data_IF_299273093354
#
_entry.id   IF_299273093354
#
_cell.length_a   1.000
_cell.length_b   1.000
_cell.length_c   1.000
_cell.angle_alpha   90.00
_cell.angle_beta   90.00
_cell.angle_gamma   90.00
#
_symmetry.space_group_name_H-M   'P 1'
#
loop_
_entity.id
_entity.type
_entity.pdbx_description
1 polymer ?
#
# COMPACT_ATOMS: atom_id res chain seq x y z
N UNK A 1 -35.26 -17.05 30.32
CA UNK A 1 -35.40 -17.53 29.02
C UNK A 1 -34.43 -16.82 27.85
N UNK A 2 -34.74 -15.68 27.86
CA UNK A 2 -34.15 -14.74 26.99
C UNK A 2 -32.75 -14.99 26.73
N UNK A 3 -32.04 -14.67 27.85
CA UNK A 3 -30.64 -14.97 28.00
C UNK A 3 -29.84 -16.28 27.52
N UNK A 4 -30.95 -17.20 27.52
CA UNK A 4 -30.27 -18.43 26.93
C UNK A 4 -30.78 -18.18 25.29
N UNK A 5 -31.32 -18.09 25.41
CA UNK A 5 -31.74 -17.86 23.91
C UNK A 5 -30.55 -16.78 23.25
N UNK A 6 -30.40 -15.70 23.72
CA UNK A 6 -29.17 -14.93 23.76
C UNK A 6 -28.00 -15.36 23.11
N UNK A 7 -27.51 -16.49 24.20
CA UNK A 7 -26.20 -16.73 24.23
C UNK A 7 -26.25 -17.74 23.12
N UNK A 8 -27.51 -18.71 22.51
CA UNK A 8 -27.43 -19.66 21.76
C UNK A 8 -27.35 -18.65 20.48
N UNK A 9 -28.10 -17.69 19.99
CA UNK A 9 -27.47 -17.05 18.87
C UNK A 9 -26.64 -16.39 18.68
N UNK A 10 -25.69 -15.62 19.84
CA UNK A 10 -24.23 -15.28 20.28
C UNK A 10 -23.18 -16.55 19.36
N UNK A 11 -23.50 -17.99 20.03
CA UNK A 11 -22.64 -18.88 19.50
C UNK A 11 -23.01 -18.92 18.25
N UNK A 12 -24.16 -19.18 18.04
CA UNK A 12 -24.41 -19.69 16.28
C UNK A 12 -23.65 -18.61 15.38
N UNK A 13 -24.08 -17.31 15.49
CA UNK A 13 -23.41 -16.70 14.76
C UNK A 13 -21.85 -16.23 15.07
N UNK A 14 -20.87 -16.70 16.43
CA UNK A 14 -19.69 -16.60 15.96
C UNK A 14 -19.38 -18.08 15.67
N UNK A 15 -19.61 -18.77 15.51
CA UNK A 15 -19.25 -20.35 14.79
C UNK A 15 -19.58 -20.02 13.41
N UNK A 16 -20.40 -19.53 12.81
CA UNK A 16 -21.13 -19.48 11.45
C UNK A 16 -19.89 -18.10 11.04
N UNK A 17 -19.45 -16.85 11.74
CA UNK A 17 -17.60 -16.07 11.29
C UNK A 17 -16.82 -17.52 11.51
N UNK A 18 -16.57 -17.82 12.67
CA UNK A 18 -15.25 -18.25 12.67
C UNK A 18 -15.25 -19.87 11.22
N UNK A 19 -16.07 -20.22 10.60
CA UNK A 19 -16.55 -21.10 9.61
C UNK A 19 -15.60 -19.90 8.38
N UNK A 20 -16.49 -19.06 8.19
CA UNK A 20 -15.90 -18.02 7.21
C UNK A 20 -14.72 -17.52 7.18
N UNK A 21 -14.12 -17.08 8.35
CA UNK A 21 -12.79 -16.86 8.10
C UNK A 21 -12.08 -18.18 8.22
N UNK A 22 -12.39 -19.64 8.22
CA UNK A 22 -11.76 -20.57 8.13
C UNK A 22 -11.56 -20.96 6.66
N UNK A 23 -12.80 -20.74 6.15
CA UNK A 23 -12.95 -21.17 4.61
C UNK A 23 -11.95 -21.17 3.89
N UNK A 24 -12.24 -22.02 2.77
CA UNK A 24 -10.71 -22.06 1.75
C UNK A 24 -11.51 -21.42 0.45
N UNK A 25 -12.39 -20.78 0.85
CA UNK A 25 -13.26 -20.14 -0.53
C UNK A 25 -12.97 -18.76 -0.38
N UNK A 26 -12.76 -17.73 -1.40
CA UNK A 26 -12.41 -16.43 -1.19
C UNK A 26 -13.55 -15.74 -0.62
N UNK A 27 -14.04 -15.25 0.13
CA UNK A 27 -15.17 -14.89 1.40
C UNK A 27 -15.31 -13.00 1.40
N UNK A 28 -15.65 -12.68 1.14
CA UNK A 28 -16.24 -11.06 1.39
C UNK A 28 -15.90 -10.45 3.02
N UNK A 29 -16.34 -11.55 4.19
CA UNK A 29 -16.06 -11.49 5.49
C UNK A 29 -14.47 -11.63 5.80
N UNK A 30 -13.84 -13.09 5.34
CA UNK A 30 -12.75 -13.32 5.08
C UNK A 30 -11.70 -11.89 4.51
N UNK A 31 -11.93 -11.26 3.44
CA UNK A 31 -11.26 -10.56 3.33
C UNK A 31 -11.48 -8.98 3.87
N UNK A 32 -12.70 -8.91 4.67
CA UNK A 32 -12.93 -7.78 5.57
C UNK A 32 -12.50 -8.04 6.90
N UNK A 33 -12.04 -8.92 7.19
CA UNK A 33 -11.03 -9.57 8.39
C UNK A 33 -9.96 -9.45 8.48
N UNK A 34 -9.33 -9.46 6.89
CA UNK A 34 -7.79 -9.32 7.23
C UNK A 34 -7.51 -7.81 6.87
N UNK A 35 -8.41 -6.92 6.51
CA UNK A 35 -8.12 -5.34 6.52
C UNK A 35 -8.32 -5.12 7.79
N UNK A 36 -9.08 -5.51 8.90
CA UNK A 36 -9.83 -5.05 10.03
C UNK A 36 -8.55 -5.68 10.75
N UNK A 37 -7.94 -7.02 10.94
CA UNK A 37 -6.58 -7.25 11.56
C UNK A 37 -5.83 -5.68 10.85
N UNK A 38 -5.35 -5.34 9.63
CA UNK A 38 -4.76 -4.58 9.40
C UNK A 38 -4.89 -3.33 10.31
N UNK A 39 -5.73 -2.29 9.90
CA UNK A 39 -6.05 -1.78 10.74
C UNK A 39 -6.07 -1.73 12.09
N UNK A 40 -6.05 -2.67 13.05
CA UNK A 40 -6.13 -2.48 14.47
C UNK A 40 -4.60 -2.85 14.75
N UNK A 41 -3.73 -3.28 13.80
CA UNK A 41 -2.06 -3.87 14.02
C UNK A 41 -1.55 -2.18 13.95
N UNK A 42 -1.90 -1.59 12.76
CA UNK A 42 -1.35 -0.14 12.41
C UNK A 42 -1.41 0.42 13.19
N UNK A 43 -2.80 0.72 13.81
CA UNK A 43 -3.39 1.50 14.98
C UNK A 43 -2.33 0.90 16.39
N UNK A 44 -2.30 0.30 16.61
CA UNK A 44 -1.56 -0.69 17.86
C UNK A 44 0.00 -0.11 17.70
N UNK A 45 0.63 -0.19 16.76
CA UNK A 45 2.20 -0.04 16.25
C UNK A 45 1.59 1.23 16.31
N UNK A 46 1.13 2.87 16.13
CA UNK A 46 0.99 3.89 16.16
C UNK A 46 0.94 4.16 17.55
N UNK A 47 0.77 3.64 18.75
CA UNK A 47 0.46 4.06 20.23
C UNK A 47 1.73 3.96 21.01
N UNK A 48 2.63 2.49 20.25
CA UNK A 48 3.25 2.31 21.18
C UNK A 48 5.03 3.10 20.35
N UNK A 49 4.75 3.28 19.42
CA UNK A 49 5.50 4.48 18.43
C UNK A 49 5.44 5.82 18.56
N UNK A 50 4.43 6.03 18.72
CA UNK A 50 3.80 7.71 19.35
C UNK A 50 5.16 8.37 20.37
N UNK A 51 5.01 7.51 21.85
CA UNK A 51 5.88 8.69 22.88
C UNK A 51 7.37 8.47 22.11
N UNK A 52 8.08 7.84 21.45
CA UNK A 52 9.38 8.03 20.68
C UNK A 52 8.99 9.10 19.65
N UNK A 53 7.95 8.83 18.85
CA UNK A 53 8.15 10.03 17.55
C UNK A 53 8.07 11.61 17.74
N UNK A 54 7.53 11.67 19.43
CA UNK A 54 7.21 12.84 20.08
C UNK A 54 8.47 13.75 19.98
N UNK A 55 9.72 12.98 20.68
CA UNK A 55 11.06 13.12 20.73
C UNK A 55 11.64 13.73 19.51
N UNK A 56 11.52 13.03 18.87
CA UNK A 56 11.70 13.57 16.95
C UNK A 56 10.78 13.49 16.32
N UNK A 57 10.09 15.23 15.93
CA UNK A 57 9.21 15.04 15.63
C UNK A 57 9.64 15.48 14.21
N UNK A 58 8.44 14.97 13.35
CA UNK A 58 8.90 15.32 11.68
C UNK A 58 9.76 14.19 10.84
N UNK A 59 10.72 13.45 11.66
CA UNK A 59 11.50 12.72 11.07
C UNK A 59 11.35 11.56 10.14
N UNK A 60 11.52 11.79 8.56
CA UNK A 60 11.27 10.85 7.87
C UNK A 60 11.52 9.59 8.34
N UNK A 61 12.76 9.20 8.90
CA UNK A 61 13.35 8.03 9.30
C UNK A 61 12.60 7.63 10.19
N UNK A 62 11.37 8.01 11.14
CA UNK A 62 10.19 7.37 12.08
C UNK A 62 9.49 6.22 11.46
N UNK A 63 8.95 6.88 9.86
CA UNK A 63 8.53 6.32 9.14
C UNK A 63 8.70 4.95 8.75
N UNK A 64 9.89 5.10 8.60
CA UNK A 64 10.96 3.95 8.63
C UNK A 64 10.90 2.85 9.43
N UNK A 65 11.14 3.15 11.22
CA UNK A 65 10.91 2.10 12.02
C UNK A 65 9.62 1.69 12.08
N UNK A 66 8.71 2.24 11.49
CA UNK A 66 6.92 2.12 11.41
C UNK A 66 7.02 0.93 10.67
N UNK A 67 7.37 1.18 9.46
CA UNK A 67 7.11 -0.13 8.31
C UNK A 67 8.11 -1.07 8.56
N UNK A 68 9.22 -1.18 9.29
CA UNK A 68 9.58 -2.41 9.61
C UNK A 68 8.88 -3.63 10.53
N UNK A 69 7.58 -2.54 11.57
CA UNK A 69 7.09 -3.14 12.00
C UNK A 69 5.95 -3.67 11.65
N UNK A 70 5.51 -2.90 10.82
CA UNK A 70 3.79 -3.32 10.39
C UNK A 70 3.92 -4.07 9.05
N UNK A 71 5.38 -4.21 8.00
CA UNK A 71 5.13 -5.44 7.55
C UNK A 71 5.13 -7.21 7.83
N UNK A 72 5.29 -7.19 8.76
CA UNK A 72 4.90 -8.43 9.17
C UNK A 72 3.49 -8.78 9.01
N UNK A 73 2.74 -7.48 8.92
CA UNK A 73 1.23 -8.11 8.25
C UNK A 73 0.44 -8.89 6.94
N UNK A 74 1.90 -8.30 6.17
CA UNK A 74 1.96 -9.06 5.12
C UNK A 74 1.88 -10.54 5.11
N UNK A 75 1.92 -11.06 6.06
CA UNK A 75 2.46 -12.59 6.12
C UNK A 75 0.95 -13.43 6.65
N UNK A 76 0.11 -12.55 7.07
CA UNK A 76 -1.38 -12.41 7.91
C UNK A 76 -1.87 -13.04 6.77
N UNK A 77 -1.65 -11.28 5.90
CA UNK A 77 -2.96 -11.46 4.73
C UNK A 77 -2.15 -12.41 3.52
N UNK A 78 -1.36 -13.02 3.67
CA UNK A 78 -0.85 -13.73 2.67
C UNK A 78 -0.37 -12.96 1.08
N UNK A 79 0.35 -12.26 1.50
CA UNK A 79 0.59 -11.20 0.11
C UNK A 79 2.26 -11.29 -0.26
N UNK A 80 2.28 -11.62 -1.05
CA UNK A 80 3.63 -12.03 -2.12
C UNK A 80 4.05 -10.82 -2.44
N UNK A 81 4.94 -9.84 -2.30
CA UNK A 81 5.68 -8.79 -2.62
C UNK A 81 6.84 -9.38 -3.55
N UNK A 82 6.75 -8.52 -4.89
CA UNK A 82 8.21 -8.82 -6.12
C UNK A 82 8.30 -7.32 -6.24
N UNK A 83 9.42 -6.99 -6.02
CA UNK A 83 10.24 -5.14 -7.19
C UNK A 83 11.06 -5.72 -8.07
N UNK A 84 10.38 -5.24 -9.15
CA UNK A 84 10.97 -5.06 -10.25
C UNK A 84 11.82 -3.60 -10.45
N UNK A 85 13.25 -3.68 -10.90
CA UNK A 85 13.58 -2.48 -10.98
C UNK A 85 13.81 -1.62 -9.47
N UNK A 86 14.02 -1.75 -8.70
CA UNK A 86 14.09 -1.30 -7.19
C UNK A 86 15.68 -0.69 -7.06
N UNK A 87 16.36 -0.94 -7.77
CA UNK A 87 17.75 -0.12 -8.29
C UNK A 87 17.20 1.31 -8.31
N UNK A 88 16.56 1.83 -9.14
CA UNK A 88 16.11 3.53 -9.56
C UNK A 88 15.23 3.84 -7.95
N UNK A 89 14.80 3.14 -6.77
CA UNK A 89 14.34 3.85 -6.13
C UNK A 89 15.43 4.14 -4.97
N UNK A 90 16.48 3.08 -5.30
CA UNK A 90 17.79 3.09 -4.31
C UNK A 90 18.85 4.12 -3.89
N UNK A 91 18.87 5.11 -5.62
CA UNK A 91 19.62 6.05 -5.83
C UNK A 91 19.30 7.01 -4.98
N UNK A 92 20.14 7.71 -4.48
CA UNK A 92 19.92 9.15 -3.55
C UNK A 92 19.68 10.22 -4.16
N UNK A 93 18.39 11.00 -4.92
CA UNK A 93 18.49 11.47 -5.57
C UNK A 93 17.11 12.07 -5.43
N UNK A 94 17.02 13.10 -5.64
CA UNK A 94 15.37 14.07 -5.05
C UNK A 94 14.50 13.36 -6.23
N UNK A 95 13.44 12.99 -6.00
CA UNK A 95 12.54 13.07 -7.11
C UNK A 95 11.21 12.68 -6.56
N UNK A 96 9.73 13.05 -7.01
CA UNK A 96 8.94 12.71 -6.36
C UNK A 96 8.33 11.64 -7.07
N UNK A 97 7.98 9.57 -6.33
CA UNK A 97 7.50 8.73 -6.56
C UNK A 97 5.56 9.11 -7.11
N UNK A 98 5.32 9.23 -8.46
CA UNK A 98 4.07 8.93 -8.70
C UNK A 98 3.87 7.24 -8.83
N UNK A 99 2.94 6.96 -7.91
CA UNK A 99 2.16 5.80 -8.07
C UNK A 99 0.72 5.49 -8.37
N UNK A 100 0.34 4.60 -9.49
CA UNK A 100 -0.96 4.03 -9.26
C UNK A 100 -1.26 3.55 -7.77
N UNK A 101 -2.89 4.27 -7.29
CA UNK A 101 -3.59 3.98 -6.21
C UNK A 101 -4.75 2.91 -6.48
N UNK A 102 -4.59 1.56 -6.91
CA UNK A 102 -5.20 0.94 -7.08
C UNK A 102 -6.38 0.72 -6.32
N UNK A 103 -5.70 0.40 -4.46
CA UNK A 103 -6.72 0.17 -3.31
C UNK A 103 -5.54 0.17 -2.07
N UNK A 104 -6.28 0.28 -0.84
CA UNK A 104 -5.45 0.42 0.22
C UNK A 104 -4.54 -0.68 0.35
N UNK A 105 -4.38 -1.61 0.08
CA UNK A 105 -3.38 -2.86 -0.15
C UNK A 105 -2.05 -2.36 -0.45
N UNK A 106 -2.16 -1.57 -1.54
CA UNK A 106 -1.49 -0.34 -2.09
C UNK A 106 0.09 0.06 -1.31
N UNK A 107 -0.35 0.31 -0.01
CA UNK A 107 0.27 1.12 0.93
C UNK A 107 1.06 0.14 1.76
N UNK A 108 0.55 -1.34 2.04
CA UNK A 108 1.04 -2.41 2.34
C UNK A 108 2.36 -2.52 1.77
N UNK A 109 2.46 -2.20 0.28
CA UNK A 109 3.76 -2.50 -0.68
C UNK A 109 4.83 -1.49 -0.23
N UNK A 110 4.13 -0.72 -0.38
CA UNK A 110 5.14 0.99 0.19
C UNK A 110 5.82 0.39 1.52
N UNK A 111 5.29 -0.02 2.59
CA UNK A 111 5.79 -0.59 3.60
C UNK A 111 7.03 -1.57 3.47
N UNK A 112 6.68 -2.22 2.62
CA UNK A 112 7.52 -3.59 2.10
C UNK A 112 8.78 -2.96 1.47
N UNK A 113 8.83 -1.97 0.62
CA UNK A 113 9.64 -1.53 -0.14
C UNK A 113 10.54 -0.12 0.56
N UNK A 114 9.39 0.42 1.24
CA UNK A 114 10.37 1.69 2.19
C UNK A 114 11.58 1.74 2.66
N UNK A 115 12.13 0.87 3.33
CA UNK A 115 13.43 0.06 3.23
C UNK A 115 14.73 0.67 2.38
N UNK A 116 14.51 0.29 0.95
CA UNK A 116 14.91 0.47 -0.33
C UNK A 116 15.34 1.76 -0.24
N UNK A 117 13.79 2.85 0.04
CA UNK A 117 14.15 4.66 0.03
C UNK A 117 14.74 5.00 1.35
N UNK A 118 15.13 5.04 1.87
CA UNK A 118 15.75 5.29 3.26
C UNK A 118 15.35 6.82 3.29
N UNK A 119 15.17 7.80 2.35
CA UNK A 119 14.84 9.28 2.76
C UNK A 119 13.46 9.75 1.68
N UNK A 120 12.38 8.28 2.00
CA UNK A 120 11.13 8.72 1.55
C UNK A 120 9.86 9.39 2.54
N UNK A 121 9.08 10.23 1.79
CA UNK A 121 7.88 10.73 2.70
C UNK A 121 6.77 10.42 1.52
N UNK A 122 5.40 9.93 2.44
CA UNK A 122 4.24 9.46 1.79
C UNK A 122 3.32 11.02 1.68
N UNK A 123 2.67 11.37 0.97
CA UNK A 123 1.82 11.70 0.55
C UNK A 123 0.44 11.40 0.56
N UNK A 124 -0.11 12.28 1.98
CA UNK A 124 -1.56 11.40 2.45
C UNK A 124 -2.58 12.72 2.66
N UNK A 125 -3.75 12.39 2.11
CA UNK A 125 -5.06 13.00 2.28
C UNK A 125 -5.18 13.80 3.80
N UNK A 126 -5.83 14.91 3.69
CA UNK A 126 -6.07 15.48 5.12
C UNK A 126 -6.29 14.62 5.92
N UNK A 127 -7.56 13.97 5.48
CA UNK A 127 -8.79 12.85 6.54
C UNK A 127 -7.68 11.81 6.94
N UNK A 128 -7.05 11.16 6.36
CA UNK A 128 -5.74 10.08 7.17
C UNK A 128 -5.14 11.02 8.22
N UNK A 129 -4.80 12.00 8.19
CA UNK A 129 -4.32 12.75 9.63
C UNK A 129 -5.71 12.22 11.28
N UNK A 130 -6.84 12.80 10.35
CA UNK A 130 -8.08 12.31 11.45
C UNK A 130 -7.63 10.88 11.79
N UNK A 131 -7.66 9.87 11.22
CA UNK A 131 -7.91 8.43 12.33
C UNK A 131 -7.19 8.51 13.06
N UNK A 132 -7.14 8.80 14.22
CA UNK A 132 -6.67 8.43 15.73
C UNK A 132 -6.49 7.14 16.31
N UNK A 133 -5.11 6.34 16.31
CA UNK A 133 -4.06 7.10 16.34
C UNK A 133 -2.94 7.35 15.64
N UNK A 134 -3.23 6.21 14.17
CA UNK A 134 -2.27 6.02 13.17
C UNK A 134 -1.98 7.87 12.08
N UNK A 135 -3.01 8.39 12.39
CA UNK A 135 -2.89 10.00 11.46
C UNK A 135 -2.25 10.54 12.58
N UNK A 136 -1.82 10.83 13.77
CA UNK A 136 -1.16 11.54 14.52
C UNK A 136 0.28 10.99 14.67
N UNK A 137 0.51 9.64 14.81
CA UNK A 137 1.89 8.76 14.23
C UNK A 137 2.69 9.42 13.11
N UNK A 138 1.62 9.13 12.26
CA UNK A 138 2.06 9.25 10.62
C UNK A 138 2.39 10.71 10.26
N UNK A 139 1.66 11.81 11.25
CA UNK A 139 2.36 13.66 11.37
C UNK A 139 3.74 13.53 11.63
N UNK A 140 3.42 12.76 12.89
CA UNK A 140 5.23 12.89 13.66
C UNK A 140 6.16 12.39 12.86
N UNK A 141 5.89 10.97 11.90
CA UNK A 141 6.72 10.20 11.02
C UNK A 141 7.34 10.73 9.51
N UNK A 142 6.73 12.13 9.54
CA UNK A 142 7.17 13.32 8.64
C UNK A 142 5.80 13.11 7.20
N UNK A 143 5.13 12.23 7.57
CA UNK A 143 4.12 12.41 6.27
C UNK A 143 3.61 13.67 5.81
N UNK A 144 3.36 13.91 4.74
CA UNK A 144 3.00 15.35 4.05
C UNK A 144 1.40 15.19 3.85
N UNK A 145 0.85 16.09 4.04
CA UNK A 145 0.15 16.39 3.76
C UNK A 145 -0.64 17.15 2.06
N UNK A 146 -1.44 16.48 1.17
CA UNK A 146 -1.74 16.73 -0.24
C UNK A 146 -2.26 18.08 -0.24
N UNK A 147 -2.59 19.09 0.98
CA UNK A 147 -2.64 20.63 0.51
C UNK A 147 -1.46 21.46 0.83
N UNK A 148 -0.75 20.60 1.16
CA UNK A 148 1.17 21.82 1.19
C UNK A 148 1.27 21.68 -0.39
N UNK A 149 2.11 22.96 -0.77
CA UNK A 149 2.74 22.81 -1.86
C UNK A 149 4.15 22.66 -1.96
N UNK A 150 4.33 21.90 -2.86
CA UNK A 150 6.14 21.48 -3.28
C UNK A 150 6.88 21.46 -4.97
N UNK A 151 7.66 21.96 -4.60
CA UNK A 151 8.63 22.63 -6.03
C UNK A 151 9.49 21.45 -6.34
N UNK A 152 9.44 20.08 -6.71
CA UNK A 152 9.78 19.24 -7.42
C UNK A 152 11.25 19.51 -8.58
N UNK A 153 12.01 19.00 -8.22
CA UNK A 153 13.51 18.65 -9.44
C UNK A 153 13.22 17.45 -10.09
N UNK A 154 12.86 16.19 -10.23
CA UNK A 154 12.43 15.26 -10.79
C UNK A 154 11.44 14.17 -10.84
N UNK A 155 10.72 13.68 -11.61
CA UNK A 155 9.62 12.41 -11.07
C UNK A 155 10.11 11.09 -11.41
N UNK A 156 9.54 10.17 -10.40
CA UNK A 156 9.88 8.91 -10.27
C UNK A 156 9.16 7.96 -10.25
N UNK A 157 8.31 7.24 -11.26
CA UNK A 157 7.32 6.56 -11.61
C UNK A 157 7.40 5.05 -11.20
N UNK A 158 6.21 4.49 -10.17
CA UNK A 158 6.07 3.47 -9.62
C UNK A 158 5.13 2.57 -9.90
N UNK A 159 4.56 1.42 -10.18
CA UNK A 159 3.25 1.02 -10.67
C UNK A 159 3.53 -0.54 -9.45
N UNK A 160 2.15 -1.16 -9.04
CA UNK A 160 1.78 -1.87 -8.56
C UNK A 160 0.28 -2.80 -9.33
N UNK A 161 1.21 -4.19 -9.53
CA UNK A 161 -0.07 -5.10 -10.25
C UNK A 161 -0.20 -5.89 -9.65
N UNK A 162 -1.61 -6.12 -9.36
CA UNK A 162 -1.78 -7.26 -8.04
C UNK A 162 -2.68 -8.43 -9.36
N UNK A 163 -2.01 -9.66 -8.79
CA UNK A 163 -2.47 -10.87 -8.81
C UNK A 163 -3.04 -12.18 -8.07
N UNK A 164 -3.74 -12.95 -8.05
CA UNK A 164 -3.72 -14.03 -7.12
C UNK A 164 -2.93 -15.45 -7.62
N UNK A 165 -2.30 -16.46 -7.25
CA UNK A 165 -2.11 -17.67 -7.22
C UNK A 165 -2.08 -18.58 -6.34
N UNK A 166 -3.04 -19.39 -6.26
CA UNK A 166 -3.04 -20.53 -5.38
C UNK A 166 -3.89 -19.48 -4.39
N UNK A 167 -3.60 -20.18 -2.95
CA UNK A 167 -3.92 -19.27 -1.54
C UNK A 167 -3.48 -17.59 -1.69
N UNK A 168 -2.54 -17.55 -2.01
CA UNK A 168 -1.41 -16.31 -2.05
C UNK A 168 -1.61 -15.14 -2.77
N UNK A 169 -2.19 -13.99 -2.72
CA UNK A 169 -1.85 -12.90 -3.58
C UNK A 169 -0.68 -12.34 -4.08
N UNK A 170 -0.22 -12.17 -4.93
CA UNK A 170 0.65 -11.65 -5.88
C UNK A 170 0.24 -10.23 -5.87
N UNK A 171 1.60 -9.46 -5.78
CA UNK A 171 1.93 -7.85 -5.82
C UNK A 171 2.92 -7.73 -6.60
N UNK A 172 2.51 -7.18 -7.59
CA UNK A 172 4.39 -6.98 -8.61
C UNK A 172 4.39 -5.09 -8.85
N UNK A 173 5.41 -4.75 -7.76
CA UNK A 173 5.65 -3.25 -7.95
C UNK A 173 7.12 -3.17 -8.96
N UNK A 174 6.84 -2.24 -9.95
CA UNK A 174 7.64 -1.95 -11.17
C UNK A 174 7.86 -0.41 -10.91
N UNK A 175 9.63 -0.33 -10.30
CA UNK A 175 9.99 1.03 -10.51
C UNK A 175 10.50 1.36 -12.21
N UNK A 176 9.78 2.36 -12.97
CA UNK A 176 10.19 2.97 -14.21
C UNK A 176 11.16 3.96 -13.84
N UNK A 177 12.27 4.03 -14.95
CA UNK A 177 13.43 4.79 -15.42
C UNK A 177 12.54 6.08 -15.23
N UNK A 178 13.34 7.38 -14.09
CA UNK A 178 12.97 8.57 -14.21
C UNK A 178 12.52 9.60 -15.22
N UNK A 179 12.03 10.75 -15.35
CA UNK A 179 11.28 11.45 -16.02
C UNK A 179 12.21 13.07 -15.66
N UNK A 180 12.92 13.18 -16.82
CA UNK A 180 13.59 14.18 -16.07
C UNK A 180 12.31 15.48 -16.05
N UNK A 181 12.53 16.66 -14.83
CA UNK A 181 11.64 17.70 -15.03
C UNK A 181 12.24 19.23 -15.11
N UNK A 182 13.82 18.65 -15.33
CA UNK A 182 14.94 20.00 -15.37
C UNK A 182 13.99 20.78 -16.59
N UNK A 183 13.92 22.47 -16.39
CA UNK A 183 13.67 23.27 -17.17
C UNK A 183 12.02 23.34 -17.27
N UNK A 184 11.08 22.68 -16.96
CA UNK A 184 9.79 22.47 -16.83
C UNK A 184 9.43 23.54 -16.15
N UNK A 185 8.62 24.64 -16.64
CA UNK A 185 7.62 25.83 -15.54
C UNK A 185 5.69 24.57 -15.54
N UNK A 186 5.36 25.70 -14.42
CA UNK A 186 3.87 25.26 -14.39
C UNK A 186 2.93 25.00 -15.73
N UNK A 187 3.19 25.83 -16.84
CA UNK A 187 2.38 25.38 -18.09
C UNK A 187 2.96 24.56 -18.19
N UNK A 188 3.94 23.48 -18.57
CA UNK A 188 4.47 22.32 -19.05
C UNK A 188 3.61 21.15 -18.31
N UNK A 189 3.06 21.37 -16.90
CA UNK A 189 2.10 20.50 -15.94
C UNK A 189 1.40 19.56 -16.55
N UNK A 190 0.22 20.02 -17.69
CA UNK A 190 -0.97 19.25 -18.24
C UNK A 190 0.20 18.23 -19.34
N UNK A 191 0.64 18.54 -19.64
CA UNK A 191 1.56 17.56 -21.01
C UNK A 191 2.15 16.77 -20.31
N UNK A 192 3.07 17.38 -19.30
CA UNK A 192 3.93 16.25 -18.29
C UNK A 192 3.07 15.02 -17.55
N UNK A 193 2.01 15.74 -16.96
CA UNK A 193 0.73 14.29 -16.53
C UNK A 193 0.50 13.76 -17.53
N UNK A 194 -0.33 13.87 -19.08
CA UNK A 194 -0.29 13.19 -19.95
C UNK A 194 0.52 11.95 -20.49
N UNK A 195 2.06 12.50 -20.17
CA UNK A 195 3.47 11.93 -20.48
C UNK A 195 3.04 10.42 -20.02
N UNK A 196 3.62 10.99 -18.55
CA UNK A 196 3.59 10.09 -16.85
C UNK A 196 2.75 8.98 -17.09
N UNK A 197 1.04 9.29 -17.24
CA UNK A 197 0.05 8.65 -17.54
C UNK A 197 0.46 7.81 -18.30
N UNK A 198 0.68 8.00 -19.70
CA UNK A 198 1.19 7.16 -20.78
C UNK A 198 1.87 5.85 -20.59
N UNK A 199 3.34 6.96 -20.06
CA UNK A 199 4.47 6.11 -19.61
C UNK A 199 3.81 4.35 -18.78
N UNK A 200 3.44 5.19 -17.62
CA UNK A 200 2.39 3.90 -17.11
C UNK A 200 1.36 3.09 -17.14
N UNK A 201 0.30 3.47 -18.32
CA UNK A 201 -0.59 2.88 -18.66
C UNK A 201 0.20 1.77 -19.51
N UNK A 202 0.83 2.33 -20.67
CA UNK A 202 2.43 0.72 -21.16
C UNK A 202 3.21 0.08 -20.71
N UNK A 203 3.27 0.73 -19.41
CA UNK A 203 4.07 -0.41 -18.73
C UNK A 203 3.26 -1.39 -17.83
N UNK A 204 1.68 -1.23 -17.47
CA UNK A 204 1.52 -1.70 -17.12
C UNK A 204 0.41 -2.94 -18.20
N UNK A 205 0.20 -2.63 -19.36
CA UNK A 205 -0.24 -3.55 -20.36
C UNK A 205 0.85 -4.52 -20.08
N UNK A 206 2.30 -4.13 -20.54
CA UNK A 206 3.41 -5.12 -20.89
C UNK A 206 3.22 -5.90 -19.70
N UNK A 207 3.56 -5.34 -18.03
CA UNK A 207 3.67 -6.14 -17.02
C UNK A 207 2.62 -6.96 -16.98
N UNK A 208 0.92 -6.76 -17.06
CA UNK A 208 -0.29 -7.44 -17.22
C UNK A 208 -0.39 -8.78 -17.75
N UNK A 209 0.47 -8.76 -19.50
CA UNK A 209 1.18 -9.45 -20.68
C UNK A 209 2.20 -10.52 -19.96
N UNK A 210 3.03 -10.21 -19.69
CA UNK A 210 3.91 -10.87 -19.11
C UNK A 210 3.47 -11.50 -17.85
N UNK A 211 2.63 -11.25 -16.93
CA UNK A 211 2.24 -12.06 -15.73
C UNK A 211 1.35 -12.99 -16.16
N UNK A 212 0.88 -12.39 -17.15
CA UNK A 212 -0.51 -13.36 -17.69
C UNK A 212 0.00 -14.61 -18.09
N UNK A 213 1.14 -14.49 -18.96
CA UNK A 213 1.61 -15.49 -19.59
C UNK A 213 2.52 -16.48 -19.18
N UNK A 214 2.73 -16.40 -17.47
CA UNK A 214 3.35 -16.58 -16.76
C UNK A 214 2.64 -17.92 -16.07
N UNK A 215 1.38 -17.04 -16.42
CA UNK A 215 0.28 -18.30 -15.39
C UNK A 215 -0.10 -19.14 -15.77
N UNK A 216 -0.77 -20.43 -15.60
CA UNK A 216 -0.81 -21.43 -15.88
C UNK A 216 -2.44 -21.43 -16.73
N UNK A 217 -2.40 -22.22 -17.74
CA UNK A 217 -3.58 -22.10 -18.84
C UNK A 217 -5.22 -22.33 -17.91
N UNK A 218 -5.11 -22.82 -17.07
CA UNK A 218 -6.27 -23.33 -16.32
C UNK A 218 -6.60 -22.07 -15.23
N UNK A 219 -5.70 -20.95 -15.33
CA UNK A 219 -6.02 -19.78 -14.17
C UNK A 219 -7.14 -18.73 -14.37
N UNK A 220 -8.00 -19.06 -13.08
CA UNK A 220 -9.50 -17.89 -12.96
C UNK A 220 -9.05 -17.02 -13.56
N UNK A 221 -8.68 -16.15 -14.72
CA UNK A 221 -8.52 -14.66 -14.58
C UNK A 221 -10.20 -13.92 -14.69
N UNK A 222 -10.01 -13.63 -13.34
CA UNK A 222 -11.27 -13.09 -13.00
C UNK A 222 -11.83 -12.60 -14.08
N UNK A 223 -13.03 -12.77 -14.73
CA UNK A 223 -13.70 -11.49 -15.98
C UNK A 223 -13.88 -10.45 -15.53
N UNK A 224 -13.15 -9.42 -15.85
CA UNK A 224 -13.42 -8.18 -16.07
C UNK A 224 -13.56 -7.66 -17.51
N UNK A 225 -15.02 -7.75 -18.41
CA UNK A 225 -15.27 -7.08 -19.27
C UNK A 225 -15.35 -5.30 -19.10
#
# INVERSE_FOLDING_TARGET
MLDKIIYVIIITLVTYVLKQLISETPNFVKFKSKFLIFYIWTSLTSVILLPFFVFNPKNVKNALVATQIVKHVTRVIEVKWHLINGRVLAEDRGAVVVSNHQSSIDILGMFNIWHIADKIAAIARKEIFYVWPFGLAAYLAGVVDTEQRFYPTAAVQERSFQYRCGRSSHVVIQCLEPVPTLGLTMEDVPELIVKIRNIMETAYKELSKEVLSSLPADYPLATVD
#
